data_IF_636163619223
#
_entry.id   IF_636163619223
#
_cell.length_a   1.000
_cell.length_b   1.000
_cell.length_c   1.000
_cell.angle_alpha   90.00
_cell.angle_beta   90.00
_cell.angle_gamma   90.00
#
_symmetry.space_group_name_H-M   'P 1'
#
loop_
_entity.id
_entity.type
_entity.pdbx_description
1 polymer ?
#
# COMPACT_ATOMS: atom_id res chain seq x y z
N UNK A 1 -13.97 8.42 -3.49
CA UNK A 1 -13.42 8.78 -4.24
C UNK A 1 -12.63 7.82 -5.04
N UNK A 2 -12.64 7.43 -6.31
CA UNK A 2 -11.88 6.08 -7.12
C UNK A 2 -10.70 6.60 -7.76
N UNK A 3 -9.17 6.03 -8.12
CA UNK A 3 -8.07 6.48 -8.48
C UNK A 3 -8.40 7.14 -9.87
N UNK A 4 -9.36 6.40 -10.50
CA UNK A 4 -9.62 7.15 -11.99
C UNK A 4 -10.19 8.60 -11.91
N UNK A 5 -11.11 8.61 -10.68
CA UNK A 5 -11.57 10.07 -10.52
C UNK A 5 -10.56 10.87 -9.75
N UNK A 6 -9.73 10.41 -9.33
CA UNK A 6 -8.27 10.86 -8.73
C UNK A 6 -7.52 11.64 -9.58
N UNK A 7 -7.43 10.93 -10.79
CA UNK A 7 -6.82 10.86 -11.53
C UNK A 7 -7.23 12.15 -12.69
N UNK A 8 -8.57 11.90 -13.06
CA UNK A 8 -9.33 13.22 -13.85
C UNK A 8 -9.24 14.41 -13.27
N UNK A 9 -9.22 14.34 -11.79
CA UNK A 9 -8.52 15.79 -11.20
C UNK A 9 -7.42 16.57 -11.06
N UNK A 10 -6.70 15.57 -11.34
CA UNK A 10 -5.01 16.13 -11.30
C UNK A 10 -5.12 16.55 -12.96
N UNK A 11 -5.77 15.82 -13.71
CA UNK A 11 -5.86 16.53 -15.29
C UNK A 11 -6.06 17.60 -15.25
N UNK A 12 -7.23 17.84 -14.64
CA UNK A 12 -7.89 19.21 -14.18
C UNK A 12 -7.39 20.64 -13.78
N UNK A 13 -6.77 19.75 -12.73
CA UNK A 13 -5.86 21.40 -11.77
C UNK A 13 -4.35 21.72 -13.03
N UNK A 14 -3.83 20.37 -13.84
CA UNK A 14 -2.81 21.01 -14.88
C UNK A 14 -3.20 21.52 -15.86
N UNK A 15 -4.45 21.28 -16.14
CA UNK A 15 -5.18 22.34 -17.31
C UNK A 15 -5.43 24.16 -16.48
N UNK A 16 -5.68 24.08 -15.45
CA UNK A 16 -6.07 25.35 -14.70
C UNK A 16 -4.39 25.98 -14.63
N UNK A 17 -3.69 25.31 -14.10
CA UNK A 17 -2.16 25.64 -13.93
C UNK A 17 -1.38 25.95 -14.70
N UNK A 18 -2.02 25.29 -16.24
CA UNK A 18 -0.78 26.00 -17.75
C UNK A 18 -1.82 27.06 -17.98
N UNK A 19 -3.27 27.02 -17.41
CA UNK A 19 -3.61 28.53 -18.16
C UNK A 19 -3.35 29.48 -17.83
N UNK A 20 -3.25 30.47 -18.22
CA UNK A 20 -2.58 32.22 -17.94
C UNK A 20 -4.07 32.89 -17.16
N UNK A 21 -4.85 32.39 -16.51
CA UNK A 21 -6.37 32.85 -15.53
C UNK A 21 -6.30 32.87 -14.66
N UNK A 22 -5.70 32.26 -13.61
CA UNK A 22 -5.34 32.03 -12.20
C UNK A 22 -3.98 33.13 -11.62
N UNK A 23 -4.32 33.85 -10.87
CA UNK A 23 -3.78 34.63 -9.77
C UNK A 23 -2.74 33.65 -9.05
N UNK A 24 -1.43 34.97 -8.76
CA UNK A 24 -0.63 34.24 -7.81
C UNK A 24 -1.24 33.24 -6.47
N UNK A 25 -2.18 33.37 -5.78
CA UNK A 25 -2.74 33.14 -4.67
C UNK A 25 -3.35 32.16 -5.25
N UNK A 26 -4.24 31.77 -5.93
CA UNK A 26 -5.54 30.68 -6.92
C UNK A 26 -4.53 29.18 -7.33
N UNK A 27 -2.82 30.14 -8.03
CA UNK A 27 -2.25 28.98 -8.43
C UNK A 27 -1.56 27.89 -7.85
N UNK A 28 -0.80 28.79 -6.58
CA UNK A 28 -0.62 29.00 -5.36
C UNK A 28 -1.46 27.22 -4.21
N UNK A 29 -3.25 27.64 -4.62
CA UNK A 29 -3.55 26.79 -4.11
C UNK A 29 -3.84 25.67 -5.08
N UNK A 30 -4.39 25.82 -6.18
CA UNK A 30 -4.46 24.88 -6.60
C UNK A 30 -3.27 23.89 -6.78
N UNK A 31 -1.99 24.35 -6.93
CA UNK A 31 -0.76 23.62 -7.06
C UNK A 31 -0.55 23.06 -5.46
N UNK A 32 -0.86 23.43 -4.40
CA UNK A 32 -1.30 22.58 -2.95
C UNK A 32 -2.19 21.28 -3.02
N UNK A 33 -3.05 22.06 -3.33
CA UNK A 33 -4.49 21.01 -3.52
C UNK A 33 -3.64 19.52 -4.70
N UNK A 34 -3.12 19.84 -5.67
CA UNK A 34 -2.56 18.46 -6.82
C UNK A 34 -1.44 17.91 -6.06
N UNK A 35 -0.57 18.52 -5.07
CA UNK A 35 0.39 18.26 -4.39
C UNK A 35 -0.08 16.98 -3.65
N UNK A 36 -1.23 17.42 -2.94
CA UNK A 36 -1.81 16.73 -1.70
C UNK A 36 -2.63 15.70 -2.65
N UNK A 37 -3.38 15.98 -3.74
CA UNK A 37 -3.67 14.63 -4.31
C UNK A 37 -2.88 13.90 -5.05
N UNK A 38 -1.91 14.26 -4.98
CA UNK A 38 -0.79 12.99 -5.89
C UNK A 38 -0.13 12.13 -4.96
N UNK A 39 0.03 12.83 -3.98
CA UNK A 39 0.12 11.66 -2.68
C UNK A 39 -0.76 10.77 -2.06
N UNK A 40 -1.82 11.13 -2.22
CA UNK A 40 -3.24 10.82 -1.70
C UNK A 40 -3.27 9.42 -3.18
N UNK A 41 -3.10 9.09 -4.22
CA UNK A 41 -2.90 8.56 -5.21
C UNK A 41 -1.52 7.59 -5.12
N UNK A 42 -0.86 8.40 -4.57
CA UNK A 42 0.42 6.80 -4.64
C UNK A 42 0.43 6.25 -3.10
N UNK A 43 -0.38 6.68 -2.00
CA UNK A 43 -0.60 5.67 -1.65
C UNK A 43 -1.58 4.98 -1.60
N UNK A 44 -2.84 5.49 -2.31
CA UNK A 44 -4.07 4.43 -2.46
C UNK A 44 -3.80 3.44 -3.61
N UNK A 45 -2.51 3.87 -4.50
CA UNK A 45 -1.93 2.65 -5.75
C UNK A 45 -1.09 1.24 -4.70
N UNK A 46 -0.86 2.08 -3.82
CA UNK A 46 0.23 0.94 -3.30
C UNK A 46 -1.11 0.09 -2.15
N UNK A 47 -1.57 0.68 -1.56
CA UNK A 47 -2.83 -0.01 -0.81
C UNK A 47 -3.39 -0.76 -2.03
N UNK A 48 -3.87 -0.23 -2.87
CA UNK A 48 -4.79 -1.27 -3.64
C UNK A 48 -3.42 -2.38 -4.32
N UNK A 49 -2.77 -2.49 -4.46
CA UNK A 49 -1.55 -3.52 -4.65
C UNK A 49 -1.40 -4.53 -3.56
N UNK A 50 -1.38 -4.01 -2.49
CA UNK A 50 -1.66 -4.82 -1.38
C UNK A 50 -2.64 -5.54 -1.37
N UNK A 51 -3.74 -5.25 -1.45
CA UNK A 51 -5.17 -5.95 -1.25
C UNK A 51 -5.20 -6.68 -2.62
N UNK A 52 -3.80 -6.49 -3.31
CA UNK A 52 -4.49 -7.46 -4.63
C UNK A 52 -3.73 -8.82 -4.39
N UNK A 53 -2.41 -8.45 -3.61
CA UNK A 53 -1.92 -9.66 -3.40
C UNK A 53 -2.20 -11.30 -2.99
N UNK A 54 -1.88 -12.13 -3.21
CA UNK A 54 -2.45 -13.60 -2.93
C UNK A 54 -2.74 -13.72 -1.92
N UNK A 55 -3.51 -14.78 -0.91
CA UNK A 55 -4.06 -15.55 0.07
C UNK A 55 -3.99 -16.93 -0.12
N UNK A 56 -2.85 -17.45 0.61
CA UNK A 56 -2.26 -18.37 0.51
C UNK A 56 -3.52 -19.75 0.81
N UNK A 57 -3.83 -20.61 0.74
CA UNK A 57 -4.61 -22.06 1.48
C UNK A 57 -3.45 -22.64 2.89
N UNK A 58 -3.95 -21.95 3.98
CA UNK A 58 -3.15 -22.57 4.87
C UNK A 58 -3.38 -23.50 5.66
N UNK A 59 -2.66 -25.03 6.43
CA UNK A 59 -2.98 -25.24 7.64
C UNK A 59 -3.17 -24.54 8.97
N UNK A 60 -4.02 -25.32 9.92
CA UNK A 60 -4.30 -24.74 11.23
C UNK A 60 -2.29 -24.52 11.73
N UNK A 61 -1.84 -25.16 11.33
CA UNK A 61 -0.22 -25.06 11.92
C UNK A 61 0.33 -23.97 11.23
N UNK A 62 0.54 -23.84 10.27
CA UNK A 62 0.46 -22.54 9.50
C UNK A 62 -0.01 -21.05 9.60
N UNK A 63 -1.15 -21.02 9.59
CA UNK A 63 -1.97 -20.08 10.37
C UNK A 63 -1.43 -19.42 11.61
N UNK A 64 -0.93 -20.58 12.75
CA UNK A 64 -0.35 -20.24 14.16
C UNK A 64 0.63 -19.80 13.51
N UNK A 65 1.36 -20.50 13.17
CA UNK A 65 2.75 -19.27 12.82
C UNK A 65 2.75 -18.47 12.24
N UNK A 66 2.09 -18.03 11.15
CA UNK A 66 2.09 -16.87 10.74
C UNK A 66 1.49 -15.88 12.09
N UNK A 67 0.90 -15.81 12.63
CA UNK A 67 0.01 -15.29 13.65
C UNK A 67 1.10 -15.26 14.87
N UNK A 68 2.17 -15.87 14.85
CA UNK A 68 3.10 -14.95 15.69
C UNK A 68 3.95 -13.88 15.18
N UNK A 69 4.16 -13.83 14.19
CA UNK A 69 4.26 -12.02 13.24
C UNK A 69 3.16 -11.15 13.26
N UNK A 70 2.03 -11.42 12.76
CA UNK A 70 1.06 -10.64 13.21
C UNK A 70 1.00 -10.23 14.52
N UNK A 71 0.75 -10.71 15.33
CA UNK A 71 1.18 -10.05 16.85
C UNK A 71 1.93 -8.97 17.03
N UNK A 72 2.89 -9.04 16.32
CA UNK A 72 3.78 -8.29 16.76
C UNK A 72 3.41 -6.59 15.68
N UNK A 73 2.83 -6.88 14.82
CA UNK A 73 2.20 -5.78 14.38
C UNK A 73 2.75 -5.41 13.01
N UNK A 74 3.01 -4.20 12.24
CA UNK A 74 3.82 -3.79 11.01
C UNK A 74 5.09 -3.91 11.57
N UNK A 75 6.14 -4.40 11.18
CA UNK A 75 7.54 -4.81 11.76
C UNK A 75 8.50 -5.85 10.73
N UNK A 76 9.96 -5.12 10.64
CA UNK A 76 10.33 -5.92 9.77
C UNK A 76 11.48 -6.76 10.78
N UNK A 77 11.61 -7.66 10.54
CA UNK A 77 11.91 -9.45 11.42
C UNK A 77 12.85 -9.69 11.47
N UNK A 78 13.95 -10.01 11.78
CA UNK A 78 14.76 -10.83 11.38
C UNK A 78 14.72 -12.37 11.32
N UNK A 79 14.88 -13.13 10.15
CA UNK A 79 14.74 -14.78 10.26
C UNK A 79 15.53 -15.69 9.95
N UNK A 80 15.35 -16.80 10.90
CA UNK A 80 16.20 -18.38 10.89
C UNK A 80 16.21 -18.50 9.27
N UNK A 81 17.27 -19.21 8.96
CA UNK A 81 16.47 -20.12 7.46
C UNK A 81 15.59 -21.09 7.58
N UNK A 82 15.14 -21.90 8.67
CA UNK A 82 14.15 -22.50 8.73
C UNK A 82 13.00 -21.57 8.82
N UNK A 83 12.65 -20.87 9.30
CA UNK A 83 11.60 -19.76 9.33
C UNK A 83 11.56 -19.61 7.66
N UNK A 84 12.54 -19.09 7.43
CA UNK A 84 13.03 -19.00 5.68
C UNK A 84 12.14 -19.57 5.13
N UNK A 85 12.71 -20.74 5.17
CA UNK A 85 12.15 -21.78 4.18
C UNK A 85 10.70 -22.10 4.44
N UNK A 86 9.92 -22.23 5.53
CA UNK A 86 8.93 -22.31 5.67
C UNK A 86 7.77 -21.34 4.97
N UNK A 87 8.71 -19.62 5.05
CA UNK A 87 7.64 -18.70 4.24
C UNK A 87 7.85 -19.22 3.28
N UNK A 88 9.12 -19.63 2.72
CA UNK A 88 8.88 -19.65 1.09
C UNK A 88 7.56 -20.74 0.33
N UNK A 89 7.53 -21.57 1.13
CA UNK A 89 6.88 -22.79 1.31
C UNK A 89 5.00 -21.99 1.12
N UNK A 90 4.94 -21.28 2.01
CA UNK A 90 3.79 -20.87 2.41
C UNK A 90 3.30 -19.76 1.00
N UNK A 91 4.29 -19.12 0.96
CA UNK A 91 3.87 -17.75 0.06
C UNK A 91 4.83 -18.30 -1.47
N UNK A 92 4.88 -19.77 -1.78
CA UNK A 92 6.03 -19.87 -3.31
C UNK A 92 6.47 -18.81 -3.48
N UNK A 93 7.53 -18.38 -2.73
CA UNK A 93 9.06 -16.86 -2.93
C UNK A 93 8.07 -15.87 -3.29
N UNK A 94 5.75 -15.37 -3.43
CA UNK A 94 6.38 -14.57 -3.90
C UNK A 94 5.76 -13.52 -2.25
N UNK A 95 5.28 -12.39 -2.32
CA UNK A 95 4.46 -11.18 -1.36
C UNK A 95 3.41 -12.60 -1.00
N UNK A 96 2.90 -12.51 0.41
CA UNK A 96 1.96 -13.33 -0.34
C UNK A 96 0.08 -12.47 1.15
N UNK A 97 -0.66 -12.48 1.49
CA UNK A 97 -1.33 -11.46 2.05
C UNK A 97 -2.24 -12.54 3.69
N UNK A 98 -1.86 -12.27 4.73
CA UNK A 98 -2.35 -12.83 5.54
C UNK A 98 -3.10 -12.00 6.80
N UNK A 99 -4.48 -12.07 7.14
CA UNK A 99 -4.94 -11.16 8.10
C UNK A 99 -5.01 -9.70 8.21
N UNK A 100 -5.10 -9.55 6.91
CA UNK A 100 -4.87 -8.03 6.85
C UNK A 100 -3.74 -7.36 6.70
N UNK A 101 -1.89 -8.68 6.92
CA UNK A 101 -0.90 -7.70 6.60
C UNK A 101 -0.28 -8.51 5.40
N UNK A 102 0.66 -8.09 4.32
CA UNK A 102 1.55 -8.32 4.01
C UNK A 102 2.70 -8.67 4.03
N UNK A 103 3.39 -9.93 3.85
CA UNK A 103 4.40 -10.31 4.07
C UNK A 103 5.52 -10.42 2.93
N UNK A 104 6.59 -9.55 2.99
CA UNK A 104 7.40 -9.65 1.80
C UNK A 104 8.73 -10.10 2.84
N UNK A 105 9.92 -10.57 1.71
CA UNK A 105 11.36 -10.90 2.10
C UNK A 105 12.08 -9.39 1.49
N UNK A 106 12.81 -8.99 1.88
CA UNK A 106 14.10 -8.06 1.37
C UNK A 106 14.89 -8.81 2.03
N UNK A 107 15.36 -9.24 0.91
CA UNK A 107 17.08 -9.24 1.43
C UNK A 107 16.91 -11.03 2.49
N UNK A 108 17.57 -11.15 3.77
CA UNK A 108 17.67 -11.69 4.90
C UNK A 108 16.25 -11.65 6.19
N UNK A 109 15.38 -10.54 5.52
CA UNK A 109 14.56 -10.19 6.54
C UNK A 109 12.89 -10.52 6.03
N UNK A 110 11.84 -10.50 7.23
CA UNK A 110 11.01 -10.55 6.24
C UNK A 110 10.22 -9.19 7.12
N UNK A 111 9.45 -8.03 5.81
CA UNK A 111 8.83 -7.11 6.58
C UNK A 111 7.15 -7.80 6.77
N UNK A 112 6.30 -7.57 7.43
CA UNK A 112 5.43 -7.95 7.67
C UNK A 112 4.57 -6.06 7.39
N UNK A 113 3.67 -5.79 6.55
CA UNK A 113 3.31 -4.59 6.46
C UNK A 113 1.51 -4.68 6.47
N UNK A 114 1.36 -4.17 7.29
CA UNK A 114 -0.56 -3.78 7.74
C UNK A 114 -0.90 -3.07 6.65
N UNK A 115 -2.08 -3.80 6.22
CA UNK A 115 -2.84 -3.05 4.49
C UNK A 115 -4.18 -2.18 5.45
N UNK A 116 -3.79 -0.72 4.64
CA UNK A 116 -4.87 0.17 5.50
C UNK A 116 -6.30 -0.01 4.99
N UNK A 117 -7.05 -0.63 5.71
CA UNK A 117 -8.32 -0.58 5.55
C UNK A 117 -9.84 0.51 4.90
N UNK A 118 -9.22 1.57 4.98
CA UNK A 118 -9.81 2.84 4.50
C UNK A 118 -8.88 3.27 3.17
N UNK A 119 -9.42 3.76 2.11
CA UNK A 119 -9.14 4.69 1.14
C UNK A 119 -8.39 5.60 1.74
N UNK A 120 -7.00 5.87 1.30
CA UNK A 120 -6.60 7.29 1.33
C UNK A 120 -7.14 8.39 0.44
N UNK A 121 -8.01 8.03 -0.56
CA UNK A 121 -8.52 8.84 -1.27
C UNK A 121 -9.74 9.29 -0.65
N UNK A 122 -9.52 10.76 -0.31
CA UNK A 122 -10.94 11.30 0.24
C UNK A 122 -12.00 11.47 -0.41
N UNK A 123 -13.75 11.69 -0.56
CA UNK A 123 -14.34 12.28 -0.86
C UNK A 123 -14.36 13.71 -0.61
N UNK A 124 -14.41 15.04 -1.72
CA UNK A 124 -14.22 16.80 -1.69
C UNK A 124 -15.46 16.63 -2.31
#
# INVERSE_FOLDING_TARGET
MTLEQAYKKVYMMDKALDSDILNDEEYTSVAKRRFKLMEQIGLEEQRQKQLATHKPKLSNWEQGFLDSFVIQGHKCHYITEKQKIILHVIGGFEPFQYSGYVFKFIKNSLLVEKINEKSFLEEI
#
